data_IF_263338325576
#
_entry.id   IF_263338325576
#
_cell.length_a   1.000
_cell.length_b   1.000
_cell.length_c   1.000
_cell.angle_alpha   90.00
_cell.angle_beta   90.00
_cell.angle_gamma   90.00
#
_symmetry.space_group_name_H-M   'P 1'
#
loop_
_entity.id
_entity.type
_entity.pdbx_description
1 polymer ?
#
# COMPACT_ATOMS: atom_id res chain seq x y z
N UNK A 1 -15.04 -3.25 5.11
CA UNK A 1 -14.84 -2.36 6.09
C UNK A 1 -14.56 -0.79 6.03
N UNK A 2 -15.03 -0.87 7.29
CA UNK A 2 -13.84 0.88 7.08
C UNK A 2 -12.63 0.82 8.23
N UNK A 3 -11.56 1.83 7.98
CA UNK A 3 -10.30 1.67 8.45
C UNK A 3 -10.23 3.27 8.63
N UNK A 4 -9.56 3.59 9.74
CA UNK A 4 -8.49 5.14 10.06
C UNK A 4 -7.30 4.90 10.73
N UNK A 5 -6.62 5.39 9.67
CA UNK A 5 -4.99 5.54 9.99
C UNK A 5 -4.50 6.94 10.68
N UNK A 6 -4.01 6.89 11.59
CA UNK A 6 -2.98 8.08 12.13
C UNK A 6 -1.65 8.10 11.11
N UNK A 7 -1.43 8.98 10.68
CA UNK A 7 0.46 8.82 10.39
C UNK A 7 0.76 9.81 11.65
N UNK A 8 1.89 9.26 11.83
CA UNK A 8 3.05 9.33 13.06
C UNK A 8 4.21 10.43 12.64
N UNK A 9 5.02 9.50 11.96
CA UNK A 9 6.19 10.56 11.33
C UNK A 9 5.64 11.82 10.16
N UNK A 10 4.90 11.95 9.23
CA UNK A 10 4.09 12.60 8.91
C UNK A 10 3.04 12.77 9.28
N UNK A 11 2.34 13.40 9.94
CA UNK A 11 1.32 13.58 10.69
C UNK A 11 0.14 13.58 9.21
N UNK A 12 -0.92 13.08 9.59
CA UNK A 12 -2.37 12.48 8.60
C UNK A 12 -3.32 11.91 9.49
N UNK A 13 -4.21 12.05 8.75
CA UNK A 13 -5.71 11.04 8.80
C UNK A 13 -5.78 10.49 7.41
N UNK A 14 -5.88 9.34 7.45
CA UNK A 14 -6.50 8.61 6.55
C UNK A 14 -7.79 7.24 6.55
N UNK A 15 -8.75 7.80 5.92
CA UNK A 15 -10.10 7.21 5.83
C UNK A 15 -9.91 6.30 4.94
N UNK A 16 -10.40 5.46 4.95
CA UNK A 16 -10.37 3.62 3.90
C UNK A 16 -11.45 3.31 3.98
N UNK A 17 -12.46 3.29 3.08
CA UNK A 17 -13.73 2.13 2.63
C UNK A 17 -13.20 1.24 1.87
N UNK A 18 -12.95 -0.38 2.31
CA UNK A 18 -12.80 -1.21 1.82
C UNK A 18 -14.19 -2.36 1.26
N UNK A 19 -14.35 -2.72 -0.11
CA UNK A 19 -15.45 -3.53 -0.64
C UNK A 19 -15.05 -4.31 -0.83
N UNK A 20 -14.85 -5.75 -0.20
CA UNK A 20 -15.14 -6.99 -1.15
C UNK A 20 -16.38 -7.23 -2.09
N UNK A 21 -15.64 -8.11 -3.12
CA UNK A 21 -16.60 -8.32 -4.97
C UNK A 21 -16.02 -9.58 -5.77
N UNK A 22 -16.50 -9.58 -6.94
CA UNK A 22 -15.51 -10.12 -8.11
C UNK A 22 -14.33 -9.28 -8.11
N UNK A 23 -14.05 -7.96 -7.79
CA UNK A 23 -12.62 -7.45 -7.35
C UNK A 23 -13.51 -6.83 -6.24
N UNK A 24 -11.98 -6.51 -5.52
CA UNK A 24 -11.94 -5.83 -4.20
C UNK A 24 -11.45 -4.22 -4.45
N UNK A 25 -12.12 -3.80 -3.65
CA UNK A 25 -11.74 -2.10 -4.16
C UNK A 25 -11.92 -1.26 -2.92
N UNK A 26 -10.58 -0.18 -2.90
CA UNK A 26 -10.36 0.57 -1.81
C UNK A 26 -10.60 2.36 -2.30
N UNK A 27 -11.59 2.45 -1.46
CA UNK A 27 -11.72 4.04 -1.72
C UNK A 27 -11.43 5.00 -0.25
N UNK A 28 -10.52 5.58 -0.91
CA UNK A 28 -9.76 6.09 0.69
C UNK A 28 -9.65 8.19 0.70
N UNK A 29 -9.46 8.79 1.32
CA UNK A 29 -9.39 10.08 1.93
C UNK A 29 -8.34 10.04 2.84
N UNK A 30 -7.26 10.76 2.21
CA UNK A 30 -5.93 11.24 2.84
C UNK A 30 -6.11 12.70 3.40
N UNK A 31 -5.60 12.97 4.47
CA UNK A 31 -5.54 14.65 5.06
C UNK A 31 -4.48 14.74 5.60
N UNK A 32 -3.29 15.97 5.01
CA UNK A 32 -2.13 15.81 5.77
C UNK A 32 -2.04 17.72 5.50
N UNK A 33 -0.74 17.70 6.11
CA UNK A 33 0.19 19.02 5.76
C UNK A 33 -0.67 19.78 4.66
N UNK A 34 -0.67 19.29 3.18
CA UNK A 34 -0.62 19.51 1.91
C UNK A 34 -1.93 19.97 1.49
N UNK A 35 -2.56 19.19 2.17
CA UNK A 35 -4.24 19.16 2.01
C UNK A 35 -4.82 17.67 2.07
N UNK A 36 -5.84 17.58 1.20
CA UNK A 36 -6.54 16.31 0.93
C UNK A 36 -6.51 15.86 -0.10
N UNK A 37 -6.05 14.29 -0.05
CA UNK A 37 -5.71 13.37 -1.01
C UNK A 37 -7.10 12.23 -1.13
N UNK A 38 -7.60 12.16 -2.34
CA UNK A 38 -8.64 11.29 -2.44
C UNK A 38 -8.27 10.05 -3.55
N UNK A 39 -8.04 9.11 -3.05
CA UNK A 39 -7.65 8.04 -3.99
C UNK A 39 -8.53 6.74 -4.19
N UNK A 40 -8.31 5.66 -4.66
CA UNK A 40 -9.36 4.62 -5.03
C UNK A 40 -7.98 3.57 -6.05
N UNK A 41 -8.22 2.17 -5.15
CA UNK A 41 -7.48 1.01 -5.34
C UNK A 41 -8.49 -0.16 -5.66
N UNK A 42 -7.70 -0.59 -6.77
CA UNK A 42 -8.88 -2.09 -7.61
C UNK A 42 -8.11 -2.91 -7.85
N UNK A 43 -8.31 -3.87 -6.87
CA UNK A 43 -7.90 -5.17 -6.94
C UNK A 43 -7.97 -6.24 -7.50
N UNK A 44 -7.94 -7.50 -8.07
CA UNK A 44 -9.04 -8.39 -8.50
C UNK A 44 -8.94 -9.89 -6.74
N UNK A 45 -9.49 -10.53 -7.44
CA UNK A 45 -10.03 -11.71 -6.38
C UNK A 45 -8.90 -11.90 -5.43
N UNK A 46 -7.80 -12.42 -5.91
CA UNK A 46 -6.72 -12.77 -5.73
C UNK A 46 -5.46 -11.84 -5.02
N UNK A 47 -6.39 -10.22 -5.08
CA UNK A 47 -5.32 -9.83 -4.25
C UNK A 47 -4.28 -8.81 -5.21
N UNK A 48 -4.45 -9.41 -6.57
CA UNK A 48 -3.30 -8.70 -7.39
C UNK A 48 -3.78 -7.19 -7.58
N UNK A 49 -2.76 -6.05 -7.60
CA UNK A 49 -3.15 -4.85 -8.01
C UNK A 49 -3.98 -4.68 -9.45
N UNK A 50 -4.99 -3.86 -9.77
CA UNK A 50 -5.52 -3.78 -11.09
C UNK A 50 -4.78 -2.06 -11.09
N UNK A 51 -5.05 -1.14 -10.48
CA UNK A 51 -6.05 0.15 -11.19
C UNK A 51 -5.81 0.87 -9.54
N UNK A 52 -5.14 1.80 -9.68
CA UNK A 52 -5.35 3.51 -8.80
C UNK A 52 -5.55 4.32 -9.30
N UNK A 53 -5.97 5.59 -8.72
CA UNK A 53 -5.97 6.90 -9.29
C UNK A 53 -5.79 7.65 -7.93
N UNK A 54 -5.44 8.71 -7.61
CA UNK A 54 -5.50 9.63 -6.45
C UNK A 54 -5.75 10.92 -7.18
N UNK A 55 -6.01 12.13 -6.88
CA UNK A 55 -6.15 13.37 -6.84
C UNK A 55 -5.69 13.83 -5.19
N UNK A 56 -4.63 15.11 -6.41
CA UNK A 56 -4.16 15.53 -4.98
C UNK A 56 -4.80 17.29 -4.90
N UNK A 57 -4.12 17.73 -3.39
CA UNK A 57 -4.86 18.65 -3.51
C UNK A 57 -4.54 20.17 -4.32
N UNK A 58 -3.52 20.23 -5.10
CA UNK A 58 -2.87 21.04 -6.25
C UNK A 58 -3.84 20.78 -7.56
N UNK A 59 -5.22 19.61 -7.61
CA UNK A 59 -5.32 19.35 -8.66
C UNK A 59 -4.92 18.39 -9.38
N UNK A 60 -3.93 17.84 -9.42
CA UNK A 60 -2.63 16.89 -10.13
C UNK A 60 -3.14 15.82 -9.91
N UNK A 61 -3.99 14.65 -10.76
CA UNK A 61 -4.14 13.24 -10.84
C UNK A 61 -2.90 12.45 -11.58
N UNK A 62 -2.43 11.18 -10.72
CA UNK A 62 -2.17 10.02 -10.55
C UNK A 62 -2.72 9.04 -11.04
N UNK A 63 -2.81 8.11 -12.45
CA UNK A 63 -3.26 6.70 -12.95
C UNK A 63 -2.55 5.77 -12.98
N UNK A 64 -2.15 4.87 -12.58
CA UNK A 64 -1.50 3.40 -12.51
C UNK A 64 -2.26 2.44 -12.66
N UNK A 65 -2.46 1.24 -13.75
CA UNK A 65 -2.70 0.47 -14.44
C UNK A 65 -1.49 -1.03 -14.68
N UNK A 66 -2.42 -1.71 -14.21
CA UNK A 66 -1.53 -3.09 -14.42
C UNK A 66 -2.60 -4.16 -14.90
N UNK A 67 -2.22 -4.39 -16.19
CA UNK A 67 -2.85 -5.19 -17.06
C UNK A 67 -2.78 -7.22 -16.42
N UNK A 68 -4.12 -7.64 -17.20
CA UNK A 68 -3.96 -9.55 -16.50
C UNK A 68 -2.29 -9.73 -17.24
N UNK A 69 -1.77 -9.63 -18.16
CA UNK A 69 -0.81 -9.90 -18.61
C UNK A 69 0.52 -9.19 -17.99
N UNK A 70 0.32 -8.22 -17.21
CA UNK A 70 1.50 -7.68 -16.05
C UNK A 70 1.63 -6.37 -16.80
N UNK A 71 1.38 -6.20 -17.99
CA UNK A 71 2.18 -4.81 -18.61
C UNK A 71 1.54 -3.42 -17.53
N UNK A 72 2.37 -2.62 -17.11
CA UNK A 72 2.30 -1.57 -16.34
C UNK A 72 1.70 -0.11 -17.15
N UNK A 73 1.32 0.97 -16.86
CA UNK A 73 1.23 2.17 -17.45
C UNK A 73 0.83 3.20 -16.39
N UNK A 74 1.43 4.16 -16.48
CA UNK A 74 1.18 5.25 -15.34
C UNK A 74 1.05 6.27 -16.35
N UNK A 75 -0.29 7.30 -16.18
CA UNK A 75 -1.19 8.17 -16.51
C UNK A 75 -0.38 8.18 -18.38
N UNK A 76 -1.33 6.76 -18.76
CA UNK A 76 -1.22 6.41 -20.09
C UNK A 76 0.33 5.83 -20.63
N UNK A 77 1.11 6.52 -19.61
CA UNK A 77 2.54 6.08 -20.33
C UNK A 77 3.11 4.34 -19.88
N UNK A 78 4.17 3.52 -20.74
CA UNK A 78 4.43 2.47 -20.84
C UNK A 78 5.17 2.00 -19.97
N UNK A 79 5.42 1.53 -18.68
CA UNK A 79 5.95 1.27 -17.41
C UNK A 79 7.10 0.08 -17.37
N UNK A 80 7.99 -0.39 -18.76
CA UNK A 80 8.12 -1.43 -18.79
C UNK A 80 9.37 -2.26 -17.79
N UNK A 81 10.06 -0.80 -17.20
CA UNK A 81 10.78 -0.84 -16.05
C UNK A 81 9.84 -1.45 -14.79
N UNK A 82 8.78 -1.20 -14.55
CA UNK A 82 7.72 -1.99 -13.47
C UNK A 82 7.54 -3.64 -13.98
N UNK A 83 8.05 -3.98 -15.26
CA UNK A 83 7.24 -5.62 -14.90
C UNK A 83 7.47 -6.17 -13.93
N UNK A 84 8.80 -6.35 -13.34
CA UNK A 84 8.90 -7.14 -11.87
C UNK A 84 7.78 -7.01 -10.59
N UNK A 85 7.03 -5.93 -10.76
CA UNK A 85 6.38 -5.66 -9.99
C UNK A 85 4.43 -5.82 -10.23
N UNK A 86 4.28 -6.71 -8.81
CA UNK A 86 2.97 -7.52 -8.98
C UNK A 86 1.71 -6.18 -8.15
N UNK A 87 2.61 -5.85 -7.26
CA UNK A 87 1.89 -4.89 -6.63
C UNK A 87 2.26 -2.88 -6.27
N UNK A 88 1.14 -2.62 -6.08
CA UNK A 88 1.62 -1.12 -5.44
C UNK A 88 1.99 -0.92 -3.73
N UNK A 89 2.83 0.10 -4.03
CA UNK A 89 2.89 0.70 -2.36
C UNK A 89 2.75 1.69 -2.25
N UNK A 90 1.87 2.48 -1.41
CA UNK A 90 1.46 3.72 -1.27
C UNK A 90 2.82 4.65 -0.06
N UNK A 91 3.92 5.31 -0.88
CA UNK A 91 4.51 6.37 0.51
C UNK A 91 3.59 6.87 2.06
N UNK A 92 2.78 7.22 1.70
CA UNK A 92 1.47 8.19 2.32
C UNK A 92 0.55 6.91 3.25
N UNK A 93 0.15 5.61 2.60
CA UNK A 93 -0.92 4.97 3.45
C UNK A 93 -0.39 3.40 3.75
N UNK A 94 -0.61 2.69 5.23
CA UNK A 94 0.08 1.49 5.41
C UNK A 94 -1.36 0.57 4.71
N UNK A 95 -2.03 1.10 3.84
CA UNK A 95 -3.05 -0.24 3.35
C UNK A 95 -2.85 -0.97 2.29
N UNK A 96 -1.26 -0.60 1.69
CA UNK A 96 -0.44 -0.79 0.36
C UNK A 96 0.15 -2.62 1.59
N UNK A 97 0.91 -2.44 2.90
CA UNK A 97 1.11 -3.80 3.23
C UNK A 97 -0.22 -5.02 3.79
N UNK A 98 -1.10 -4.65 2.98
CA UNK A 98 -2.33 -5.40 3.11
C UNK A 98 -2.49 -6.36 1.91
N UNK A 99 -1.95 -6.25 0.62
CA UNK A 99 -1.80 -6.90 -0.25
C UNK A 99 -0.32 -7.98 -0.52
N UNK A 100 0.58 -7.70 -0.31
CA UNK A 100 1.19 -8.75 -0.26
C UNK A 100 1.10 -9.79 0.80
N UNK A 101 0.58 -9.34 1.84
CA UNK A 101 0.11 -10.22 3.27
C UNK A 101 -0.91 -11.17 2.85
N UNK A 102 -2.32 -10.33 2.10
CA UNK A 102 -3.45 -11.59 1.65
C UNK A 102 -2.76 -12.61 0.73
N UNK A 103 -2.12 -11.89 -0.43
CA UNK A 103 -1.74 -12.37 -1.86
C UNK A 103 -1.13 -13.83 -1.16
N UNK A 104 0.57 -13.48 -0.63
CA UNK A 104 1.29 -14.29 -0.22
C UNK A 104 0.49 -15.63 0.54
N UNK A 105 -0.05 -14.93 1.61
CA UNK A 105 -0.77 -15.76 2.67
C UNK A 105 0.52 -17.02 3.52
N UNK A 106 1.34 -15.83 3.52
CA UNK A 106 2.84 -17.09 4.10
C UNK A 106 2.49 -17.99 5.89
N UNK A 107 2.79 -18.60 5.60
CA UNK A 107 2.65 -19.55 6.88
C UNK A 107 4.11 -18.93 8.09
N UNK A 108 3.71 -19.00 9.34
CA UNK A 108 4.57 -18.68 10.24
C UNK A 108 5.89 -19.42 10.23
N UNK A 109 7.09 -18.09 9.84
CA UNK A 109 8.64 -19.05 9.35
C UNK A 109 9.04 -18.12 7.89
N UNK A 110 7.71 -18.19 7.18
CA UNK A 110 8.14 -18.03 5.87
C UNK A 110 8.73 -16.77 5.41
N UNK A 111 9.01 -16.67 4.80
CA UNK A 111 9.48 -15.42 3.99
C UNK A 111 9.56 -15.04 2.49
N UNK A 112 9.35 -14.17 1.75
CA UNK A 112 8.86 -14.15 0.44
C UNK A 112 9.50 -12.72 -0.16
N UNK A 113 10.45 -12.63 -1.32
CA UNK A 113 10.65 -11.40 -2.25
C UNK A 113 9.70 -10.67 -2.97
N UNK A 114 9.86 -9.57 -2.95
CA UNK A 114 8.84 -9.31 -4.07
C UNK A 114 8.96 -7.90 -4.78
N UNK A 115 8.69 -7.49 -5.89
CA UNK A 115 8.48 -6.25 -6.41
C UNK A 115 7.11 -5.48 -6.34
N UNK A 116 7.39 -4.26 -5.61
CA UNK A 116 6.27 -3.39 -5.68
C UNK A 116 6.49 -2.33 -6.98
N UNK A 117 5.28 -1.93 -7.23
CA UNK A 117 5.25 -0.11 -7.96
C UNK A 117 5.30 0.65 -6.60
N UNK A 118 6.21 1.23 -6.08
CA UNK A 118 6.56 2.39 -5.07
C UNK A 118 5.90 4.09 -5.68
N UNK A 119 4.94 4.23 -4.73
CA UNK A 119 3.84 5.22 -5.64
C UNK A 119 4.18 6.47 -4.38
N UNK A 120 5.16 7.40 -4.67
CA UNK A 120 5.25 9.14 -3.70
C UNK A 120 4.09 10.09 -4.34
N UNK A 121 2.90 10.49 -4.08
CA UNK A 121 2.52 11.32 -4.65
C UNK A 121 2.39 12.89 -4.02
N UNK A 122 3.58 13.12 -2.66
CA UNK A 122 3.98 14.30 -3.05
C UNK A 122 5.37 14.49 -4.01
N UNK A 123 6.52 13.45 -4.03
CA UNK A 123 7.31 13.40 -5.09
C UNK A 123 7.74 13.61 -6.23
N UNK A 124 6.06 13.21 -6.96
CA UNK A 124 5.44 12.64 -8.22
C UNK A 124 6.14 11.31 -8.90
N UNK A 125 6.32 10.14 -7.88
CA UNK A 125 7.53 9.24 -8.33
C UNK A 125 6.85 7.96 -8.73
N UNK A 126 6.54 6.89 -9.49
CA UNK A 126 6.14 5.62 -9.21
C UNK A 126 7.67 5.29 -9.32
N UNK A 127 8.30 4.16 -9.09
CA UNK A 127 9.69 3.00 -8.98
C UNK A 127 9.63 1.90 -9.12
N UNK A 128 10.14 0.67 -9.37
CA UNK A 128 10.29 -0.27 -9.08
C UNK A 128 10.68 -0.22 -7.53
N UNK A 129 10.45 -1.17 -6.56
CA UNK A 129 10.57 -1.05 -5.35
C UNK A 129 11.14 -2.66 -4.33
N UNK A 130 12.06 -3.26 -4.32
CA UNK A 130 11.98 -4.41 -3.91
C UNK A 130 12.22 -4.88 -2.46
N UNK A 131 11.58 -5.42 -2.27
CA UNK A 131 10.76 -5.55 -0.49
C UNK A 131 10.78 -7.24 -0.07
N UNK A 132 11.07 -7.53 1.28
CA UNK A 132 10.97 -8.95 1.54
C UNK A 132 9.76 -8.76 2.66
N UNK A 133 8.96 -9.98 2.79
CA UNK A 133 7.74 -9.75 3.80
C UNK A 133 8.19 -11.46 4.86
N UNK A 134 8.33 -11.38 5.82
CA UNK A 134 8.52 -12.44 6.75
C UNK A 134 7.29 -12.71 7.67
N UNK A 135 6.85 -13.80 7.73
CA UNK A 135 5.94 -13.88 8.65
C UNK A 135 6.22 -14.03 10.03
N UNK A 136 6.32 -13.48 10.98
CA UNK A 136 6.93 -14.06 12.11
C UNK A 136 5.82 -14.13 13.02
N UNK A 137 4.66 -14.17 13.60
CA UNK A 137 3.98 -14.73 13.87
C UNK A 137 2.38 -14.61 13.43
N UNK A 138 1.25 -14.99 14.19
CA UNK A 138 0.20 -15.07 13.75
C UNK A 138 -0.40 -13.60 13.36
N UNK A 139 -0.55 -12.39 13.94
CA UNK A 139 -0.57 -11.41 13.35
C UNK A 139 0.71 -10.04 13.31
N UNK A 140 1.76 -10.83 13.03
CA UNK A 140 2.67 -10.21 13.25
C UNK A 140 3.95 -10.15 11.66
N UNK A 141 4.04 -9.78 10.71
CA UNK A 141 4.99 -9.42 9.37
C UNK A 141 6.64 -8.34 9.97
N UNK A 142 7.65 -8.95 9.79
CA UNK A 142 8.31 -8.07 9.44
C UNK A 142 8.81 -7.85 7.66
N UNK A 143 8.27 -6.54 7.74
CA UNK A 143 8.62 -6.06 6.37
C UNK A 143 10.35 -5.10 6.40
N UNK A 144 10.97 -5.56 5.37
CA UNK A 144 12.31 -5.29 4.88
C UNK A 144 12.09 -4.68 3.35
N UNK A 145 12.87 -3.37 3.15
CA UNK A 145 12.91 -2.54 2.10
C UNK A 145 14.37 -3.61 1.63
N UNK A 146 14.85 -3.52 0.38
CA UNK A 146 15.84 -4.56 0.08
C UNK A 146 16.69 -3.38 -0.83
N UNK A 147 16.58 -2.16 -1.11
CA UNK A 147 17.05 -1.49 -1.23
C UNK A 147 17.62 -0.37 -0.22
N UNK A 148 17.10 -0.30 1.25
CA UNK A 148 17.92 0.38 2.39
C UNK A 148 17.99 -0.54 3.36
N UNK A 149 18.25 -0.15 4.53
CA UNK A 149 18.74 -0.47 5.77
C UNK A 149 17.12 -0.46 6.38
N UNK A 150 15.97 -0.02 5.93
CA UNK A 150 14.45 0.27 6.54
C UNK A 150 13.92 -1.39 6.90
N UNK A 151 13.46 -1.29 8.04
CA UNK A 151 12.62 -2.59 8.64
C UNK A 151 11.49 -2.07 9.50
N UNK A 152 10.51 -2.98 9.25
CA UNK A 152 9.37 -2.91 10.68
C UNK A 152 8.98 -3.62 10.92
N UNK A 153 8.47 -4.45 12.60
CA UNK A 153 7.51 -5.25 12.47
C UNK A 153 6.38 -4.62 12.54
N UNK A 154 5.39 -5.10 11.83
CA UNK A 154 4.09 -4.56 10.97
C UNK A 154 3.31 -5.87 12.21
N UNK A 155 1.70 -4.85 12.48
CA UNK A 155 1.08 -6.03 12.82
C UNK A 155 -0.30 -5.77 12.20
N UNK A 156 -1.21 -6.84 12.55
CA UNK A 156 -2.41 -6.54 11.34
C UNK A 156 -3.18 -7.07 12.52
N UNK A 157 -4.73 -7.02 11.57
CA UNK A 157 -5.56 -7.42 12.11
C UNK A 157 -6.01 -8.74 11.43
N UNK A 158 -7.09 -9.27 11.73
CA UNK A 158 -7.34 -10.94 11.16
C UNK A 158 -7.66 -11.22 9.67
N UNK A 159 -7.65 -9.49 9.03
CA UNK A 159 -8.02 -9.52 7.70
C UNK A 159 -6.60 -9.70 6.53
N UNK A 160 -5.94 -9.28 7.90
CA UNK A 160 -4.01 -8.62 7.03
C UNK A 160 -3.91 -7.24 7.45
N UNK A 161 -4.72 -6.45 7.23
CA UNK A 161 -4.80 -4.97 7.50
C UNK A 161 -3.81 -4.59 8.35
N UNK A 162 -3.27 -3.48 8.08
CA UNK A 162 -2.12 -2.88 9.03
C UNK A 162 -3.10 -2.69 10.93
N UNK A 163 -2.93 -2.82 11.36
CA UNK A 163 -3.37 -2.04 13.19
C UNK A 163 -2.06 -0.86 13.40
N UNK A 164 -0.95 -1.73 13.41
CA UNK A 164 0.18 -0.59 13.74
C UNK A 164 1.63 -0.92 13.12
N UNK A 165 2.37 0.44 12.51
CA UNK A 165 3.23 0.11 11.74
C UNK A 165 4.18 1.01 12.38
N UNK A 166 5.04 0.94 13.14
CA UNK A 166 5.61 1.66 14.27
C UNK A 166 6.46 2.39 14.20
N UNK A 167 6.48 3.84 14.56
CA UNK A 167 6.77 5.06 14.13
C UNK A 167 6.50 5.62 12.69
N UNK A 168 4.96 4.88 11.78
CA UNK A 168 4.70 5.54 10.91
C UNK A 168 2.99 5.64 10.58
N UNK A 169 2.48 4.83 11.02
CA UNK A 169 0.99 4.40 11.35
C UNK A 169 0.61 4.28 12.38
N UNK A 170 -0.52 4.18 13.04
CA UNK A 170 -1.43 3.15 13.80
C UNK A 170 -2.97 3.74 13.74
N UNK A 171 -3.75 2.81 13.91
CA UNK A 171 -4.85 2.68 14.04
C UNK A 171 -5.96 3.61 15.01
N UNK A 172 -4.92 3.84 16.01
CA UNK A 172 -5.47 4.04 17.40
C UNK A 172 -4.47 5.98 17.27
N UNK A 173 -5.43 6.58 17.36
CA UNK A 173 -4.80 7.96 17.85
C UNK A 173 -3.88 8.07 18.92
N UNK A 174 -2.52 8.21 19.06
CA UNK A 174 -1.48 8.09 19.96
C UNK A 174 -2.42 9.34 21.10
N UNK A 175 -2.17 9.48 21.76
CA UNK A 175 -2.46 10.69 23.18
C UNK A 175 -0.92 10.79 23.25
N UNK A 176 -1.09 12.30 22.57
CA UNK A 176 0.45 13.03 22.81
C UNK A 176 0.22 13.92 24.32
#
# INVERSE_FOLDING_TARGET
MNYTWYGLQRPSVERLQFTTGETHRARSILTDSDGRYDYEVTLDHDWVFREFSVYSPDDRRLEVHRSTGGTWRVNDELRPDLMSAIDIDLAFSPFTNTLPIRRLNLAIGSRAEITTAYIDVHAIRVIPDPQRYTRTAVNRYLYESLDSDFSRQITVDPDGFVIDYPGLYSQYPHAG
#
